data_IF_113430613106
#
_entry.id   IF_113430613106
#
_cell.length_a   1.000
_cell.length_b   1.000
_cell.length_c   1.000
_cell.angle_alpha   90.00
_cell.angle_beta   90.00
_cell.angle_gamma   90.00
#
_symmetry.space_group_name_H-M   'P 1'
#
loop_
_entity.id
_entity.type
_entity.pdbx_description
1 polymer ?
#
# COMPACT_ATOMS: atom_id res chain seq x y z
N UNK A 1 1.63 -63.47 -42.92
CA UNK A 1 3.06 -63.53 -42.72
C UNK A 1 2.83 -62.17 -42.34
N UNK A 2 2.73 -61.70 -41.37
CA UNK A 2 2.98 -59.98 -41.01
C UNK A 2 3.85 -59.65 -40.22
N UNK A 3 5.00 -59.06 -41.06
CA UNK A 3 6.31 -58.69 -40.70
C UNK A 3 6.06 -57.28 -39.73
N UNK A 4 5.73 -57.37 -38.40
CA UNK A 4 5.56 -56.11 -37.67
C UNK A 4 6.87 -55.28 -37.71
N UNK A 5 7.42 -54.42 -37.85
CA UNK A 5 8.47 -53.29 -38.59
C UNK A 5 8.48 -52.30 -37.02
N UNK A 6 9.41 -53.05 -35.94
CA UNK A 6 9.70 -52.39 -34.70
C UNK A 6 10.53 -50.98 -35.34
N UNK A 7 10.16 -49.71 -35.25
CA UNK A 7 10.35 -49.01 -35.04
C UNK A 7 11.18 -48.45 -34.01
N UNK A 8 12.73 -48.49 -34.78
CA UNK A 8 13.80 -48.67 -33.69
C UNK A 8 13.87 -47.20 -32.79
N UNK A 9 13.52 -46.99 -32.11
CA UNK A 9 13.40 -45.43 -31.52
C UNK A 9 14.40 -44.86 -30.85
N UNK A 10 14.89 -43.86 -31.57
CA UNK A 10 15.95 -43.10 -31.40
C UNK A 10 16.59 -43.14 -29.97
N UNK A 11 17.13 -43.53 -29.03
CA UNK A 11 17.56 -43.29 -27.64
C UNK A 11 18.46 -42.02 -27.93
N UNK A 12 18.79 -40.88 -28.83
CA UNK A 12 19.33 -39.92 -28.81
C UNK A 12 18.82 -39.04 -28.26
N UNK A 13 17.25 -38.93 -29.14
CA UNK A 13 16.14 -37.92 -29.59
C UNK A 13 15.72 -38.15 -28.05
N UNK A 14 15.06 -39.19 -27.50
CA UNK A 14 14.70 -39.42 -25.70
C UNK A 14 15.61 -38.54 -24.81
N UNK A 15 16.89 -38.85 -24.84
CA UNK A 15 17.96 -37.99 -24.38
C UNK A 15 17.90 -36.65 -24.18
N UNK A 16 17.79 -36.03 -25.73
CA UNK A 16 17.59 -34.74 -26.17
C UNK A 16 16.28 -34.46 -25.51
N UNK A 17 15.21 -35.04 -25.69
CA UNK A 17 13.81 -34.23 -25.33
C UNK A 17 14.00 -34.50 -23.29
N UNK A 18 14.43 -35.22 -23.06
CA UNK A 18 14.33 -35.04 -21.51
C UNK A 18 15.16 -33.81 -20.87
N UNK A 19 16.63 -33.50 -21.90
CA UNK A 19 17.01 -32.44 -21.38
C UNK A 19 16.43 -30.87 -21.50
N UNK A 20 15.65 -31.31 -22.58
CA UNK A 20 14.79 -29.91 -22.95
C UNK A 20 13.75 -29.65 -21.92
N UNK A 21 13.36 -30.69 -21.61
CA UNK A 21 12.03 -30.64 -20.79
C UNK A 21 12.47 -30.25 -18.90
N UNK A 22 13.73 -30.99 -18.74
CA UNK A 22 14.56 -30.78 -17.75
C UNK A 22 14.67 -28.88 -17.69
N UNK A 23 15.50 -28.27 -18.70
CA UNK A 23 15.73 -26.79 -19.34
C UNK A 23 14.28 -25.90 -19.21
N UNK A 24 12.79 -26.14 -19.60
CA UNK A 24 12.03 -25.90 -19.28
C UNK A 24 11.43 -25.57 -18.26
N UNK A 25 11.56 -26.40 -17.54
CA UNK A 25 10.87 -26.87 -15.86
C UNK A 25 11.93 -25.59 -15.09
N UNK A 26 13.06 -25.96 -15.05
CA UNK A 26 14.07 -24.75 -14.67
C UNK A 26 13.74 -23.44 -14.66
N UNK A 27 13.32 -23.08 -16.03
CA UNK A 27 13.19 -22.06 -16.51
C UNK A 27 11.73 -21.30 -15.95
N UNK A 28 10.89 -21.94 -15.75
CA UNK A 28 9.58 -22.01 -15.21
C UNK A 28 9.64 -21.57 -13.90
N UNK A 29 10.58 -22.03 -13.03
CA UNK A 29 11.18 -22.47 -11.86
C UNK A 29 11.36 -20.91 -11.18
N UNK A 30 12.24 -20.73 -12.59
CA UNK A 30 13.41 -19.41 -12.09
C UNK A 30 12.22 -17.98 -12.35
N UNK A 31 11.29 -18.02 -13.47
CA UNK A 31 10.22 -17.60 -13.21
C UNK A 31 9.57 -17.10 -12.07
N UNK A 32 8.91 -18.42 -11.74
CA UNK A 32 7.99 -18.51 -10.48
C UNK A 32 9.18 -17.45 -9.33
N UNK A 33 10.15 -17.78 -8.99
CA UNK A 33 11.23 -17.27 -7.80
C UNK A 33 11.27 -16.25 -8.29
N UNK A 34 11.24 -15.28 -9.53
CA UNK A 34 11.32 -13.98 -9.78
C UNK A 34 10.46 -13.25 -9.50
N UNK A 35 9.21 -13.55 -10.13
CA UNK A 35 8.01 -13.00 -9.75
C UNK A 35 7.24 -13.12 -8.34
N UNK A 36 7.76 -14.46 -7.32
CA UNK A 36 7.38 -14.52 -5.66
C UNK A 36 8.39 -13.76 -4.90
N UNK A 37 9.44 -13.57 -5.15
CA UNK A 37 10.65 -13.21 -4.54
C UNK A 37 10.19 -12.18 -3.53
N UNK A 38 9.63 -10.77 -4.65
CA UNK A 38 9.69 -9.46 -4.00
C UNK A 38 8.46 -9.56 -2.72
N UNK A 39 7.65 -10.32 -3.40
CA UNK A 39 6.36 -11.17 -2.38
C UNK A 39 6.61 -11.19 -0.90
N UNK A 40 8.14 -12.21 -0.99
CA UNK A 40 8.17 -13.32 0.41
C UNK A 40 9.05 -12.51 1.00
N UNK A 41 10.23 -11.78 0.38
CA UNK A 41 10.93 -11.16 0.98
C UNK A 41 10.45 -9.60 1.78
N UNK A 42 9.30 -9.02 1.10
CA UNK A 42 8.36 -8.24 1.99
C UNK A 42 8.36 -8.94 3.26
N UNK A 43 7.69 -9.67 3.81
CA UNK A 43 7.38 -10.47 4.36
C UNK A 43 8.06 -10.47 5.51
N UNK A 44 9.35 -10.95 5.03
CA UNK A 44 10.70 -11.75 6.18
C UNK A 44 11.31 -10.30 6.85
N UNK A 45 11.37 -9.63 5.80
CA UNK A 45 12.43 -8.29 5.98
C UNK A 45 11.99 -7.30 6.56
N UNK A 46 10.85 -6.97 6.04
CA UNK A 46 9.83 -5.49 6.66
C UNK A 46 8.60 -5.68 7.65
N UNK A 47 8.10 -6.96 7.38
CA UNK A 47 6.89 -6.83 8.30
C UNK A 47 7.54 -7.16 10.03
N UNK A 48 8.39 -7.89 9.90
CA UNK A 48 8.95 -7.96 11.74
C UNK A 48 9.56 -6.45 12.25
N UNK A 49 10.21 -5.90 11.06
CA UNK A 49 10.72 -4.15 11.28
C UNK A 49 9.55 -3.46 12.04
N UNK A 50 8.21 -3.21 11.32
CA UNK A 50 7.52 -2.95 11.74
C UNK A 50 6.26 -3.33 13.37
N UNK A 51 6.18 -4.63 13.93
CA UNK A 51 5.65 -5.21 14.70
C UNK A 51 6.26 -4.74 15.59
N UNK A 52 7.62 -4.09 15.83
CA UNK A 52 8.53 -3.80 17.09
C UNK A 52 8.39 -2.51 17.61
N UNK A 53 7.30 -1.56 17.06
CA UNK A 53 7.07 0.13 17.45
C UNK A 53 5.95 0.39 18.34
N UNK A 54 6.25 -0.13 19.52
CA UNK A 54 5.85 0.28 20.93
C UNK A 54 5.40 1.67 20.60
N UNK A 55 4.64 2.00 19.98
CA UNK A 55 4.29 3.74 19.77
C UNK A 55 2.90 3.64 21.12
N UNK A 56 3.37 4.26 22.08
CA UNK A 56 2.51 4.47 23.07
C UNK A 56 1.36 5.28 22.58
N UNK A 57 0.23 4.84 21.81
CA UNK A 57 -0.99 5.85 21.66
C UNK A 57 -1.94 4.91 22.87
N UNK A 58 -2.55 5.80 23.66
CA UNK A 58 -3.22 4.90 24.68
C UNK A 58 -4.40 4.64 24.04
N UNK A 59 -4.50 3.16 23.59
CA UNK A 59 -5.40 1.98 23.68
C UNK A 59 -5.47 1.38 24.18
N UNK A 60 -6.89 1.36 25.02
CA UNK A 60 -7.42 0.16 25.63
C UNK A 60 -6.35 -0.93 25.18
N UNK A 61 -6.06 -1.65 26.09
CA UNK A 61 -5.56 -3.47 25.84
C UNK A 61 -6.31 -4.25 25.88
N UNK A 62 -7.93 -4.08 25.50
CA UNK A 62 -9.04 -5.02 25.18
C UNK A 62 -10.30 -5.37 23.67
N UNK A 63 -8.80 -4.58 23.06
CA UNK A 63 -9.38 -5.28 22.00
C UNK A 63 -8.41 -5.66 20.77
N UNK A 64 -7.44 -6.56 21.28
CA UNK A 64 -6.44 -7.43 20.64
C UNK A 64 -7.58 -8.53 20.26
N UNK A 65 -8.45 -8.62 19.29
CA UNK A 65 -8.85 -10.32 18.63
C UNK A 65 -7.37 -11.15 18.12
N UNK A 66 -7.03 -11.94 18.69
CA UNK A 66 -6.15 -12.90 18.26
C UNK A 66 -6.98 -14.02 17.07
N UNK A 67 -6.49 -13.13 15.98
CA UNK A 67 -7.27 -13.55 14.31
C UNK A 67 -6.49 -15.03 13.92
N UNK A 68 -6.62 -16.28 14.64
CA UNK A 68 -6.28 -17.48 14.42
C UNK A 68 -7.04 -18.55 13.29
N UNK A 69 -7.11 -17.81 12.28
CA UNK A 69 -8.26 -18.39 11.52
C UNK A 69 -7.48 -17.75 10.05
N UNK A 70 -7.44 -18.99 9.64
CA UNK A 70 -7.14 -19.38 8.37
C UNK A 70 -8.26 -19.11 7.35
N UNK A 71 -9.64 -19.33 7.77
CA UNK A 71 -10.74 -19.03 7.31
C UNK A 71 -10.74 -17.56 7.36
N UNK A 72 -10.44 -16.63 7.87
CA UNK A 72 -10.07 -15.34 7.65
C UNK A 72 -9.10 -14.94 6.16
N UNK A 73 -8.18 -15.43 6.23
CA UNK A 73 -7.33 -15.41 5.30
C UNK A 73 -7.79 -15.50 3.87
N UNK A 74 -8.95 -16.83 3.54
CA UNK A 74 -9.38 -17.34 2.65
C UNK A 74 -10.64 -16.46 2.36
N UNK A 75 -11.79 -15.70 3.25
CA UNK A 75 -12.34 -14.71 3.18
C UNK A 75 -12.19 -13.35 2.57
N UNK A 76 -10.65 -12.90 2.64
CA UNK A 76 -10.39 -11.77 2.22
C UNK A 76 -9.65 -12.39 0.81
N UNK A 77 -8.92 -13.43 0.71
CA UNK A 77 -8.90 -13.82 -0.88
C UNK A 77 -10.14 -13.46 -1.41
N UNK A 78 -11.20 -14.36 -1.15
CA UNK A 78 -12.28 -14.21 -1.81
C UNK A 78 -12.77 -12.94 -2.14
N UNK A 79 -13.13 -12.06 -0.78
CA UNK A 79 -13.50 -10.98 -0.98
C UNK A 79 -12.66 -9.75 -2.33
N UNK A 80 -11.26 -10.05 -2.58
CA UNK A 80 -10.45 -9.77 -3.19
C UNK A 80 -10.98 -10.23 -4.80
N UNK A 81 -11.61 -11.31 -4.94
CA UNK A 81 -12.53 -11.53 -6.15
C UNK A 81 -13.91 -10.75 -6.03
N UNK A 82 -14.40 -10.37 -5.01
CA UNK A 82 -15.61 -9.81 -5.37
C UNK A 82 -15.83 -8.52 -6.22
N UNK A 83 -14.88 -7.66 -7.07
CA UNK A 83 -15.26 -6.42 -7.52
C UNK A 83 -15.18 -5.38 -6.81
N UNK A 84 -14.63 -5.62 -5.48
CA UNK A 84 -14.50 -4.44 -5.20
C UNK A 84 -13.71 -3.24 -5.97
N UNK A 85 -14.04 -1.87 -6.10
CA UNK A 85 -13.30 -1.24 -7.04
C UNK A 85 -12.25 -0.33 -5.65
N UNK A 86 -10.94 -0.73 -5.22
CA UNK A 86 -9.78 -0.01 -5.42
C UNK A 86 -9.75 0.86 -5.51
N UNK A 87 -9.78 1.72 -6.49
CA UNK A 87 -9.24 3.16 -7.10
C UNK A 87 -10.71 4.05 -6.37
N UNK A 88 -11.94 3.59 -5.74
CA UNK A 88 -12.19 4.56 -4.72
C UNK A 88 -11.43 4.99 -3.58
N UNK A 89 -11.03 5.50 -3.12
CA UNK A 89 -10.57 5.63 -1.63
C UNK A 89 -12.00 5.22 -0.70
N UNK A 90 -13.40 5.19 -0.92
CA UNK A 90 -14.26 4.81 0.14
C UNK A 90 -14.27 3.46 0.53
N UNK A 91 -13.64 2.50 -0.71
CA UNK A 91 -13.80 1.39 -0.60
C UNK A 91 -12.28 0.57 1.08
N UNK A 92 -11.38 1.83 0.77
CA UNK A 92 -10.33 1.05 1.78
C UNK A 92 -10.23 0.74 3.27
N UNK A 93 -11.67 1.38 4.13
CA UNK A 93 -12.28 0.65 5.11
C UNK A 93 -13.43 0.58 5.12
N UNK A 94 -14.07 -0.32 5.02
CA UNK A 94 -15.10 -0.76 4.78
C UNK A 94 -16.17 -0.66 5.98
N UNK A 95 -15.84 -0.42 7.64
CA UNK A 95 -16.58 -0.34 8.42
C UNK A 95 -16.40 1.15 8.72
N UNK A 96 -15.61 2.14 7.84
CA UNK A 96 -15.97 3.19 8.69
C UNK A 96 -17.17 4.39 7.87
N UNK A 97 -17.85 4.67 8.71
CA UNK A 97 -19.01 5.20 8.16
C UNK A 97 -18.76 7.05 7.80
N UNK A 98 -18.53 7.59 6.66
CA UNK A 98 -18.25 8.81 6.30
C UNK A 98 -19.24 10.06 7.18
N UNK A 99 -18.93 10.65 7.61
CA UNK A 99 -19.51 11.61 8.27
C UNK A 99 -19.88 12.55 7.04
N UNK A 100 -20.72 13.23 6.25
CA UNK A 100 -20.25 14.42 5.52
C UNK A 100 -20.38 15.54 5.96
N UNK A 101 -19.47 15.97 5.48
CA UNK A 101 -18.24 16.97 6.48
C UNK A 101 -19.11 18.21 5.74
N UNK A 102 -18.71 19.46 6.34
CA UNK A 102 -19.41 20.90 5.67
C UNK A 102 -18.97 21.10 4.39
N UNK A 103 -19.27 22.37 3.76
CA UNK A 103 -18.82 22.21 2.40
C UNK A 103 -17.62 22.67 2.84
N UNK A 104 -16.41 22.18 2.39
CA UNK A 104 -14.46 22.60 1.97
C UNK A 104 -14.97 23.30 0.98
N UNK A 105 -14.07 24.85 1.45
CA UNK A 105 -14.18 25.66 0.49
C UNK A 105 -12.45 25.37 -0.26
N UNK A 106 -11.35 24.36 -0.44
CA UNK A 106 -10.46 23.96 -0.61
C UNK A 106 -10.63 22.62 -1.66
N UNK A 107 -10.50 23.05 -2.91
CA UNK A 107 -10.68 21.50 -3.70
C UNK A 107 -9.00 21.18 -3.86
N UNK A 108 -8.13 21.70 -4.30
CA UNK A 108 -6.92 20.62 -3.99
C UNK A 108 -5.62 21.85 -3.16
N UNK A 109 -4.83 20.95 -3.03
CA UNK A 109 -3.47 21.20 -2.31
C UNK A 109 -2.53 19.94 -2.92
N UNK A 110 -1.22 20.71 -2.79
CA UNK A 110 0.35 19.50 -3.11
C UNK A 110 0.82 18.95 -2.28
N UNK A 111 1.58 17.85 -2.21
CA UNK A 111 2.42 17.66 -1.43
C UNK A 111 3.75 16.93 -2.55
N UNK A 112 4.62 16.89 -1.33
CA UNK A 112 5.84 16.68 -2.02
C UNK A 112 6.56 16.17 -1.17
N UNK A 113 7.61 14.92 -1.22
CA UNK A 113 7.69 14.19 -0.43
C UNK A 113 9.67 13.70 -1.41
N UNK A 114 10.83 14.68 -0.96
CA UNK A 114 12.11 14.25 -1.47
C UNK A 114 12.88 13.31 -1.33
N UNK A 115 12.56 12.45 -0.41
CA UNK A 115 13.03 11.13 -0.42
C UNK A 115 12.55 10.13 -1.56
N UNK A 116 11.29 10.36 -2.17
CA UNK A 116 10.86 9.67 -2.55
C UNK A 116 10.62 9.94 -4.37
N UNK A 117 11.44 11.46 -4.34
CA UNK A 117 11.44 12.18 -5.13
C UNK A 117 9.89 12.57 -6.08
N UNK A 118 8.69 12.56 -5.26
CA UNK A 118 7.58 13.42 -5.11
C UNK A 118 7.16 14.57 -5.34
N UNK A 119 6.99 15.15 -6.33
CA UNK A 119 6.82 16.56 -6.57
C UNK A 119 5.63 17.07 -6.75
N UNK A 120 5.07 18.09 -5.87
CA UNK A 120 3.94 18.84 -5.85
C UNK A 120 2.92 17.88 -6.55
N UNK A 121 2.76 16.31 -5.93
CA UNK A 121 1.18 15.68 -6.04
C UNK A 121 0.25 16.27 -5.58
N UNK A 122 -1.13 15.99 -6.72
CA UNK A 122 -2.12 16.89 -6.33
C UNK A 122 -2.61 15.72 -5.17
N UNK A 123 -3.43 16.47 -4.68
CA UNK A 123 -4.54 16.02 -3.47
C UNK A 123 -5.93 16.82 -3.29
N UNK A 124 -6.79 15.88 -4.14
CA UNK A 124 -8.51 16.06 -3.98
C UNK A 124 -8.81 15.95 -2.14
N UNK A 125 -9.91 17.01 -1.95
CA UNK A 125 -10.59 16.68 -0.93
C UNK A 125 -11.95 16.51 -1.28
N UNK A 126 -12.43 16.22 -2.55
CA UNK A 126 -13.88 16.75 -2.97
C UNK A 126 -14.49 15.20 -3.74
N UNK A 127 -13.56 14.36 -4.01
CA UNK A 127 -13.69 12.91 -4.46
C UNK A 127 -12.67 12.02 -4.77
N UNK A 128 -12.84 10.80 -4.35
CA UNK A 128 -12.38 9.47 -3.96
C UNK A 128 -11.86 8.63 -5.15
N UNK A 129 -11.56 9.40 -6.27
CA UNK A 129 -10.72 8.44 -7.49
C UNK A 129 -9.11 8.85 -7.35
N UNK A 130 -8.60 7.58 -6.78
CA UNK A 130 -7.29 7.44 -6.68
C UNK A 130 -6.60 7.32 -7.78
N UNK A 131 -7.06 7.14 -9.21
CA UNK A 131 -6.41 7.12 -10.36
C UNK A 131 -5.86 8.48 -10.83
N UNK A 132 -6.51 9.38 -10.25
CA UNK A 132 -6.24 11.13 -11.26
C UNK A 132 -5.49 11.55 -10.25
N UNK A 133 -5.39 11.46 -8.82
CA UNK A 133 -4.64 12.30 -7.95
C UNK A 133 -4.58 11.35 -6.54
N UNK A 134 -3.96 11.98 -5.71
CA UNK A 134 -4.47 11.72 -4.45
C UNK A 134 -5.14 12.26 -3.55
N UNK A 135 -6.16 11.39 -2.62
CA UNK A 135 -7.18 11.56 -1.85
C UNK A 135 -6.91 11.95 -0.66
N UNK A 136 -7.18 13.23 -0.02
CA UNK A 136 -7.37 13.40 1.47
C UNK A 136 -8.89 12.95 1.78
N UNK A 137 -8.75 12.08 2.65
CA UNK A 137 -10.31 11.10 2.99
C UNK A 137 -11.31 12.11 3.41
N UNK A 138 -12.36 12.13 2.99
CA UNK A 138 -13.34 12.86 3.35
C UNK A 138 -13.74 12.71 5.00
N UNK A 139 -14.21 13.89 5.70
CA UNK A 139 -14.32 14.19 7.31
C UNK A 139 -13.07 14.36 8.12
N UNK A 140 -11.78 13.94 7.38
CA UNK A 140 -10.59 14.28 8.21
C UNK A 140 -10.33 15.96 7.74
N UNK A 141 -8.88 15.96 8.73
CA UNK A 141 -9.10 17.51 8.83
C UNK A 141 -8.26 17.80 7.73
N UNK A 142 -8.18 19.28 7.22
CA UNK A 142 -7.23 19.68 5.84
C UNK A 142 -6.07 20.10 6.83
N UNK A 143 -4.61 20.16 5.77
CA UNK A 143 -3.66 21.07 6.21
C UNK A 143 -3.69 22.01 5.85
N UNK A 144 -3.47 23.33 6.62
CA UNK A 144 -2.61 23.22 7.69
C UNK A 144 -3.39 22.93 9.28
N UNK A 145 -4.76 22.60 9.22
CA UNK A 145 -5.51 22.50 10.07
C UNK A 145 -5.30 21.59 11.53
N UNK A 146 -5.48 21.98 12.49
CA UNK A 146 -5.26 20.84 13.87
C UNK A 146 -6.18 19.86 13.75
N UNK A 147 -5.84 18.24 13.93
CA UNK A 147 -6.38 17.37 13.76
C UNK A 147 -5.39 16.58 13.34
N UNK A 148 -5.97 15.28 12.14
CA UNK A 148 -5.35 14.09 11.21
C UNK A 148 -6.06 14.65 10.36
N UNK A 149 -5.15 14.83 9.09
CA UNK A 149 -5.25 14.91 7.71
C UNK A 149 -4.82 13.82 7.08
N UNK A 150 -5.62 12.91 6.61
CA UNK A 150 -5.50 11.50 5.95
C UNK A 150 -5.63 11.38 4.52
N UNK A 151 -4.12 11.18 3.82
CA UNK A 151 -4.59 11.47 2.59
C UNK A 151 -3.76 9.84 1.64
N UNK A 152 -4.37 9.46 0.62
CA UNK A 152 -4.73 7.82 0.44
C UNK A 152 -3.91 8.41 -1.24
N UNK A 153 -3.06 7.00 -1.73
CA UNK A 153 -2.61 7.02 -2.60
C UNK A 153 -2.62 5.73 -2.94
N UNK A 154 -1.95 5.08 -4.05
CA UNK A 154 -2.11 3.80 -4.76
C UNK A 154 -0.80 3.68 -4.45
N UNK A 155 -0.33 1.95 -4.51
CA UNK A 155 0.94 1.38 -4.72
C UNK A 155 0.60 0.35 -5.76
N UNK A 156 1.51 -0.35 -6.25
CA UNK A 156 1.84 -0.92 -7.22
C UNK A 156 3.24 -1.92 -6.89
N UNK A 157 3.50 -2.79 -7.78
CA UNK A 157 4.92 -3.35 -7.39
C UNK A 157 6.28 -2.53 -7.92
N UNK A 158 7.04 -3.13 -7.04
CA UNK A 158 7.95 -1.71 -7.33
C UNK A 158 8.89 -1.30 -8.82
N UNK A 159 8.83 -2.12 -9.65
CA UNK A 159 9.21 -2.62 -10.76
C UNK A 159 8.21 -1.85 -11.81
N UNK A 160 7.27 -1.09 -11.82
CA UNK A 160 6.01 -0.33 -12.37
C UNK A 160 6.39 0.70 -11.51
N UNK A 161 6.73 1.60 -10.14
CA UNK A 161 6.81 2.33 -10.32
C UNK A 161 6.71 3.99 -10.79
N UNK A 162 6.21 4.81 -10.93
CA UNK A 162 6.40 6.09 -11.41
C UNK A 162 6.05 6.72 -10.75
N UNK A 163 6.50 7.79 -10.42
CA UNK A 163 6.41 9.14 -9.52
C UNK A 163 5.11 10.11 -9.95
N UNK A 164 5.06 10.03 -11.24
CA UNK A 164 4.35 10.68 -11.90
C UNK A 164 3.00 9.91 -11.88
N UNK A 165 2.90 9.11 -11.84
CA UNK A 165 1.22 8.10 -12.30
C UNK A 165 0.74 7.67 -10.79
N UNK A 166 0.08 8.21 -10.67
CA UNK A 166 -1.00 7.87 -9.46
C UNK A 166 -0.97 7.26 -8.93
N UNK A 167 -1.55 5.89 -10.21
CA UNK A 167 -1.63 4.54 -9.41
C UNK A 167 -0.51 4.14 -9.27
N UNK A 168 0.74 4.81 -8.85
CA UNK A 168 2.10 4.25 -8.40
C UNK A 168 2.29 4.74 -7.40
N UNK A 169 2.26 6.22 -7.49
CA UNK A 169 2.89 7.09 -6.61
C UNK A 169 3.39 6.43 -4.75
N UNK A 170 2.45 6.09 -4.48
CA UNK A 170 2.92 5.79 -2.86
C UNK A 170 3.54 4.31 -2.83
N UNK A 171 3.76 3.71 -4.05
CA UNK A 171 4.51 2.60 -3.62
C UNK A 171 5.67 2.05 -2.84
N UNK A 172 6.62 3.33 -3.19
CA UNK A 172 7.54 3.86 -2.33
C UNK A 172 7.69 4.06 -1.01
N UNK A 173 6.13 4.59 -0.34
CA UNK A 173 6.30 5.12 1.24
C UNK A 173 6.96 4.16 2.24
N UNK A 174 6.97 2.76 2.16
CA UNK A 174 8.05 2.35 2.97
C UNK A 174 9.29 2.35 3.37
N UNK A 175 9.87 2.67 2.50
CA UNK A 175 11.88 4.17 2.72
C UNK A 175 11.29 5.03 3.10
N UNK A 176 10.36 5.62 3.79
CA UNK A 176 10.27 6.75 4.75
C UNK A 176 10.25 6.67 6.03
N UNK A 177 11.27 6.95 7.05
CA UNK A 177 11.76 7.06 8.35
C UNK A 177 11.33 8.00 9.38
N UNK A 178 11.20 7.87 10.62
CA UNK A 178 11.21 9.12 11.39
C UNK A 178 12.35 10.21 11.02
N UNK A 179 11.75 11.70 11.54
CA UNK A 179 12.65 12.17 10.62
C UNK A 179 12.79 12.80 9.11
N UNK A 180 11.67 12.04 8.41
CA UNK A 180 12.07 12.54 6.83
C UNK A 180 10.61 13.34 6.64
N UNK A 181 11.29 14.41 5.50
CA UNK A 181 10.02 15.37 5.39
C UNK A 181 9.25 15.47 4.58
N UNK A 182 7.90 15.56 4.76
CA UNK A 182 6.63 15.63 3.53
C UNK A 182 6.44 17.67 3.66
N UNK A 183 6.15 18.32 2.64
CA UNK A 183 5.91 19.22 2.14
C UNK A 183 4.40 19.64 1.55
N UNK A 184 3.68 20.46 2.43
CA UNK A 184 2.61 20.47 1.81
C UNK A 184 2.17 22.11 1.38
N UNK A 185 2.38 21.78 0.22
CA UNK A 185 1.56 23.51 -0.66
C UNK A 185 -0.15 23.58 -0.15
N UNK A 186 -0.10 24.57 0.58
CA UNK A 186 -1.54 24.60 0.56
C UNK A 186 -1.90 26.44 0.60
N UNK A 187 -2.83 26.72 -0.51
CA UNK A 187 -3.35 28.33 -0.48
C UNK A 187 -1.96 29.08 -0.95
N UNK A 188 -0.53 28.62 -1.26
CA UNK A 188 -0.02 29.33 -1.85
C UNK A 188 1.35 29.06 -0.59
N UNK A 189 1.07 28.53 0.65
CA UNK A 189 2.01 28.82 1.57
C UNK A 189 2.54 26.76 1.97
N UNK A 190 3.72 27.15 2.20
CA UNK A 190 4.51 25.89 2.24
C UNK A 190 4.29 25.49 3.81
N UNK A 191 4.18 24.07 4.18
CA UNK A 191 4.09 23.72 5.57
C UNK A 191 4.94 22.65 5.59
N UNK A 192 5.78 22.42 6.40
CA UNK A 192 7.13 20.93 6.81
C UNK A 192 6.25 20.31 7.67
N UNK A 193 6.15 19.30 7.13
CA UNK A 193 5.63 18.22 8.06
C UNK A 193 6.77 17.09 8.60
N UNK A 194 7.13 16.62 9.47
CA UNK A 194 8.13 15.68 9.77
C UNK A 194 7.72 13.98 10.39
N UNK A 195 7.81 13.09 9.60
CA UNK A 195 7.40 11.40 9.75
C UNK A 195 8.09 11.27 11.31
N UNK A 196 6.79 11.19 12.07
CA UNK A 196 7.27 10.40 13.29
C UNK A 196 7.60 8.87 13.23
N UNK A 197 6.40 7.99 12.87
CA UNK A 197 6.03 6.88 12.54
C UNK A 197 5.46 5.85 11.05
N UNK A 198 6.10 4.96 10.68
CA UNK A 198 5.50 4.25 9.52
C UNK A 198 4.88 2.73 10.03
N UNK A 199 4.22 2.62 10.52
CA UNK A 199 3.75 1.46 10.79
C UNK A 199 2.44 0.67 9.81
N UNK A 200 2.19 -0.64 9.68
CA UNK A 200 1.45 -1.77 8.94
C UNK A 200 0.13 -2.04 10.19
N UNK A 201 -0.80 -1.80 9.51
CA UNK A 201 -2.21 -1.74 10.20
C UNK A 201 -3.06 -2.74 9.00
N UNK A 202 -4.01 -3.63 9.45
CA UNK A 202 -5.16 -4.20 8.61
C UNK A 202 -6.26 -3.29 8.37
N UNK A 203 -6.97 -4.19 7.13
CA UNK A 203 -8.13 -2.94 6.56
C UNK A 203 -9.49 -2.50 7.47
N UNK A 204 -9.16 -3.04 8.34
CA UNK A 204 -10.19 -3.00 8.94
C UNK A 204 -10.03 -2.14 10.41
N UNK A 205 -9.02 -1.61 10.47
CA UNK A 205 -8.33 -0.52 11.44
C UNK A 205 -8.75 0.91 11.27
N UNK A 206 -9.74 1.03 11.66
CA UNK A 206 -10.23 2.45 10.96
C UNK A 206 -9.38 3.90 11.98
N UNK A 207 -8.76 3.36 13.46
CA UNK A 207 -7.95 4.02 14.07
C UNK A 207 -6.87 5.19 13.67
N UNK A 208 -6.41 4.35 12.13
CA UNK A 208 -5.51 5.90 11.30
C UNK A 208 -6.38 6.55 10.77
N UNK A 209 -7.69 6.86 11.04
CA UNK A 209 -8.69 7.79 10.34
C UNK A 209 -8.99 8.94 11.62
N UNK A 210 -9.00 8.46 13.08
CA UNK A 210 -9.12 9.04 14.48
C UNK A 210 -8.84 10.39 14.10
N UNK A 211 -9.74 11.50 14.67
CA UNK A 211 -9.12 12.81 15.25
C UNK A 211 -8.71 13.45 16.05
N UNK A 212 -7.51 14.03 16.37
CA UNK A 212 -6.66 14.55 17.50
C UNK A 212 -6.53 16.06 17.20
N UNK A 213 -7.34 16.61 17.49
CA UNK A 213 -7.54 18.14 17.56
C UNK A 213 -6.05 19.02 18.50
N UNK A 214 -5.16 18.16 19.14
CA UNK A 214 -4.17 19.01 20.48
C UNK A 214 -3.47 19.55 19.24
N UNK A 215 -3.04 19.05 17.91
CA UNK A 215 -1.89 19.69 17.15
C UNK A 215 -2.06 19.40 15.50
N UNK A 216 -1.40 19.74 14.80
CA UNK A 216 -1.61 18.89 13.23
C UNK A 216 -0.92 17.72 12.89
N UNK A 217 -1.58 17.01 12.67
CA UNK A 217 -0.97 15.78 11.86
C UNK A 217 -1.36 15.00 10.44
N UNK A 218 -0.28 14.38 10.01
CA UNK A 218 -0.74 14.31 8.40
C UNK A 218 -0.37 12.77 8.13
N UNK A 219 -1.04 12.23 8.15
CA UNK A 219 -1.49 10.54 7.70
C UNK A 219 -1.35 10.08 6.53
N UNK A 220 -0.28 9.66 5.74
CA UNK A 220 -0.36 8.95 4.46
C UNK A 220 -0.48 7.39 4.75
N UNK A 221 -1.24 7.21 3.64
CA UNK A 221 -1.94 5.58 3.56
C UNK A 221 -2.18 5.03 2.20
N UNK A 222 -1.60 4.11 2.06
CA UNK A 222 -1.22 3.00 0.88
C UNK A 222 -1.81 1.48 1.32
N UNK A 223 -1.71 0.64 0.40
CA UNK A 223 -1.74 -0.32 0.32
C UNK A 223 -0.26 -1.02 0.58
N UNK A 224 -0.33 -2.25 1.32
CA UNK A 224 1.07 -3.30 1.37
C UNK A 224 0.80 -4.71 1.43
N UNK A 225 1.66 -5.73 1.57
CA UNK A 225 3.06 -5.14 0.45
C UNK A 225 2.65 -4.43 -0.99
N UNK A 226 3.59 -4.14 -1.49
CA UNK A 226 3.34 -2.75 -2.80
C UNK A 226 2.41 -4.42 -3.79
N UNK A 227 1.68 -3.69 -4.55
CA UNK A 227 1.06 -4.72 -5.73
C UNK A 227 -0.36 -5.58 -4.26
N UNK A 228 -0.48 -5.70 -3.37
CA UNK A 228 -1.88 -5.88 -3.16
C UNK A 228 -2.32 -5.48 -2.12
N UNK A 229 -3.66 -5.65 -1.76
CA UNK A 229 -4.14 -4.79 -0.99
C UNK A 229 -4.52 -5.61 0.70
N UNK A 230 -3.85 -6.19 0.43
CA UNK A 230 -4.20 -7.34 2.15
C UNK A 230 -3.93 -6.12 3.46
N UNK A 231 -2.76 -5.88 3.56
CA UNK A 231 -2.90 -4.63 4.85
C UNK A 231 -3.00 -3.45 4.89
N UNK A 232 -2.95 -2.20 4.94
CA UNK A 232 -2.35 -0.87 5.04
C UNK A 232 -0.84 -0.27 5.81
N UNK A 233 -0.27 0.48 4.98
CA UNK A 233 0.93 1.14 5.52
C UNK A 233 0.57 2.71 5.53
N UNK A 234 1.19 2.55 6.65
CA UNK A 234 0.53 4.39 7.41
C UNK A 234 1.62 4.91 7.99
N UNK A 235 1.89 6.03 7.25
CA UNK A 235 2.62 6.95 7.70
C UNK A 235 2.32 8.46 8.59
N UNK A 236 2.70 8.16 9.50
CA UNK A 236 1.94 9.60 10.85
C UNK A 236 3.57 10.01 10.61
N UNK A 237 2.96 11.85 10.69
CA UNK A 237 3.92 13.13 10.33
C UNK A 237 3.40 14.18 11.13
N UNK A 238 3.98 15.21 11.84
CA UNK A 238 3.73 16.34 12.52
C UNK A 238 4.25 17.59 11.85
N UNK A 239 3.35 18.72 11.98
CA UNK A 239 3.73 19.23 11.62
C UNK A 239 5.00 19.92 12.37
N UNK A 240 6.00 20.66 11.52
CA UNK A 240 7.03 21.50 12.53
C UNK A 240 6.84 22.62 12.88
N UNK A 241 7.22 22.50 14.28
CA UNK A 241 6.63 24.26 14.67
C UNK A 241 8.11 25.10 14.42
N UNK A 242 7.48 26.17 13.76
CA UNK A 242 8.68 26.75 13.22
C UNK A 242 9.06 28.25 14.32
#
# INVERSE_FOLDING_TARGET
MDKLHHKKENKKNKKILKALSFSLISIGLLIILYVFFPLISWQFYFAGSFDSQDIAIPIPKTTVVQSNNIGSLVSDASNSFSGIDYTDASNWFPNYKFKKGGSVRMQFYTISIPKLNIKNASVSTEDTDLSKHLVNYIGTALPPQKGNAVIFGHSTLPQLYDAKDYKTVFTNLYKLTPGDEIIVNSSNTLYKYKVEAVIVVDPDNTTVLEQNYDDRFLTLVTCTPPGTIWKRLVVKARIEKV
#
